data_IF_685951196767
#
_entry.id   IF_685951196767
#
_cell.length_a   1.000
_cell.length_b   1.000
_cell.length_c   1.000
_cell.angle_alpha   90.00
_cell.angle_beta   90.00
_cell.angle_gamma   90.00
#
_symmetry.space_group_name_H-M   'P 1'
#
loop_
_entity.id
_entity.type
_entity.pdbx_description
1 polymer ?
#
# COMPACT_ATOMS: atom_id res chain seq x y z
N UNK A 1 20.55 49.08 36.78
CA UNK A 1 19.24 48.08 36.02
C UNK A 1 19.48 47.60 35.09
N UNK A 2 18.96 46.30 35.38
CA UNK A 2 19.22 45.43 33.85
C UNK A 2 17.69 45.12 33.23
N UNK A 3 17.39 45.56 32.06
CA UNK A 3 16.34 45.31 32.17
C UNK A 3 16.66 44.06 30.55
N UNK A 4 16.59 43.18 30.81
CA UNK A 4 16.40 41.71 29.86
C UNK A 4 14.97 41.04 29.73
N UNK A 5 14.27 41.53 28.74
CA UNK A 5 13.29 40.97 28.37
C UNK A 5 13.17 40.16 27.50
N UNK A 6 12.63 39.06 27.84
CA UNK A 6 12.56 37.60 27.64
C UNK A 6 12.14 37.71 25.61
N UNK A 7 12.60 36.95 25.26
CA UNK A 7 12.48 36.52 23.69
C UNK A 7 11.95 34.99 24.41
N UNK A 8 10.88 34.92 24.44
CA UNK A 8 10.07 34.06 24.61
C UNK A 8 9.24 33.17 23.28
N UNK A 9 9.74 31.83 23.48
CA UNK A 9 9.60 31.25 22.31
C UNK A 9 8.67 31.20 21.35
N UNK A 10 9.29 31.09 19.90
CA UNK A 10 8.37 30.39 18.74
C UNK A 10 7.89 29.21 19.12
N UNK A 11 6.91 28.50 19.56
CA UNK A 11 6.47 27.29 19.52
C UNK A 11 6.51 26.43 18.15
N UNK A 12 7.46 25.55 17.84
CA UNK A 12 7.09 25.28 16.74
C UNK A 12 5.78 24.44 16.27
N UNK A 13 5.30 24.37 15.45
CA UNK A 13 3.43 23.83 15.31
C UNK A 13 3.84 21.75 15.89
N UNK A 14 2.96 21.89 16.40
CA UNK A 14 3.15 20.66 16.74
C UNK A 14 3.67 19.34 16.07
N UNK A 15 4.27 18.69 16.52
CA UNK A 15 4.83 17.20 16.46
C UNK A 15 3.50 16.56 16.86
N UNK A 16 2.27 16.11 15.56
CA UNK A 16 1.06 16.04 16.11
C UNK A 16 1.85 14.62 15.76
N UNK A 17 1.40 13.41 17.27
CA UNK A 17 1.66 12.19 16.62
C UNK A 17 0.15 11.38 16.07
N UNK A 18 0.74 10.89 14.46
CA UNK A 18 0.06 10.81 13.38
C UNK A 18 0.41 8.89 13.20
N UNK A 19 -0.63 8.38 13.98
CA UNK A 19 -0.63 6.80 13.76
C UNK A 19 -1.59 6.55 12.39
N UNK A 20 -0.41 5.86 11.71
CA UNK A 20 -0.84 5.38 10.12
C UNK A 20 -2.45 4.33 10.70
N UNK A 21 -3.34 4.56 9.87
CA UNK A 21 -4.42 4.16 10.19
C UNK A 21 -4.21 2.26 9.49
N UNK A 22 -4.49 1.13 9.72
CA UNK A 22 -4.10 -0.02 9.55
C UNK A 22 -5.16 -0.74 8.06
N UNK A 23 -5.64 0.26 7.64
CA UNK A 23 -6.90 -0.43 6.63
C UNK A 23 -7.68 1.08 5.94
N UNK A 24 -6.81 1.18 4.67
CA UNK A 24 -8.06 2.58 3.81
C UNK A 24 -8.27 2.36 2.60
N UNK A 25 -9.51 2.20 2.86
CA UNK A 25 -10.41 1.81 1.31
C UNK A 25 -10.73 2.97 0.44
N UNK A 26 -10.32 2.43 -1.07
CA UNK A 26 -10.39 3.05 -2.17
C UNK A 26 -11.56 3.41 -2.47
N UNK A 27 -12.23 4.22 -2.77
CA UNK A 27 -13.36 4.37 -3.06
C UNK A 27 -14.10 5.30 -4.33
N UNK A 28 -12.93 5.87 -4.82
CA UNK A 28 -13.20 7.05 -6.12
C UNK A 28 -11.74 6.70 -6.86
N UNK A 29 -12.26 7.51 -7.97
CA UNK A 29 -11.46 6.91 -9.20
C UNK A 29 -10.23 7.79 -9.67
N UNK A 30 -10.66 9.01 -8.70
CA UNK A 30 -9.01 10.02 -8.84
C UNK A 30 -7.87 8.87 -7.85
N UNK A 31 -8.46 9.17 -6.71
CA UNK A 31 -7.43 8.25 -5.94
C UNK A 31 -6.90 6.38 -6.25
N UNK A 32 -8.07 6.00 -6.90
CA UNK A 32 -7.29 5.08 -7.44
C UNK A 32 -5.97 4.82 -8.49
N UNK A 33 -6.12 6.22 -9.25
CA UNK A 33 -5.17 6.51 -10.74
C UNK A 33 -4.31 7.44 -10.08
N UNK A 34 -4.58 7.52 -8.33
CA UNK A 34 -2.90 7.77 -7.86
C UNK A 34 -2.50 6.64 -7.79
N UNK A 35 -2.58 5.49 -7.89
CA UNK A 35 -1.69 4.34 -7.67
C UNK A 35 -1.60 3.49 -8.87
N UNK A 36 -1.77 4.16 -9.64
CA UNK A 36 -1.44 3.42 -11.20
C UNK A 36 -0.18 3.86 -12.00
N UNK A 37 0.88 4.35 -10.75
CA UNK A 37 1.78 4.88 -11.55
C UNK A 37 3.16 4.04 -10.58
N UNK A 38 4.11 2.98 -10.90
CA UNK A 38 4.96 2.59 -10.58
C UNK A 38 5.74 2.91 -9.29
N UNK A 39 5.75 4.13 -9.34
CA UNK A 39 7.08 5.13 -8.47
C UNK A 39 6.20 6.06 -7.18
N UNK A 40 4.80 6.01 -7.45
CA UNK A 40 4.25 6.82 -6.67
C UNK A 40 4.00 4.43 -5.12
N UNK A 41 3.81 3.99 -5.82
CA UNK A 41 3.42 2.41 -5.22
C UNK A 41 4.35 2.13 -4.36
N UNK A 42 5.88 2.21 -4.78
CA UNK A 42 7.30 2.00 -5.02
C UNK A 42 7.56 2.92 -3.48
N UNK A 43 7.14 4.62 -3.45
CA UNK A 43 7.11 5.45 -2.31
C UNK A 43 6.15 4.79 -1.24
N UNK A 44 5.04 3.91 -1.73
CA UNK A 44 4.03 3.79 -0.45
C UNK A 44 4.85 2.25 0.35
N UNK A 45 5.28 1.77 -0.28
CA UNK A 45 5.87 0.20 -0.05
C UNK A 45 6.57 0.83 1.02
N UNK A 46 7.65 1.60 0.14
CA UNK A 46 9.05 1.63 1.06
C UNK A 46 9.06 2.46 2.41
N UNK A 47 8.04 3.51 2.45
CA UNK A 47 7.23 3.99 3.70
C UNK A 47 6.44 3.56 4.68
N UNK A 48 5.88 2.22 4.39
CA UNK A 48 5.01 0.92 5.01
C UNK A 48 6.20 0.37 5.90
N UNK A 49 6.93 0.00 5.21
CA UNK A 49 8.38 -0.87 5.82
C UNK A 49 9.10 -0.24 7.17
N UNK A 50 8.76 0.91 7.48
CA UNK A 50 9.38 2.34 8.69
C UNK A 50 7.87 2.64 8.51
N UNK A 51 7.12 2.70 8.90
CA UNK A 51 5.81 3.42 9.08
C UNK A 51 5.53 4.30 10.30
N UNK A 52 6.34 3.89 10.94
CA UNK A 52 6.89 4.89 12.42
C UNK A 52 7.73 6.02 12.29
N UNK A 53 8.38 5.98 11.04
CA UNK A 53 9.65 6.93 10.84
C UNK A 53 8.61 7.91 9.21
N UNK A 54 9.65 9.24 9.96
CA UNK A 54 9.10 10.02 9.19
C UNK A 54 10.27 10.37 7.74
N UNK A 55 9.86 10.47 6.47
CA UNK A 55 10.39 9.97 5.18
C UNK A 55 10.48 11.75 4.98
N UNK A 56 12.21 11.93 4.38
CA UNK A 56 12.22 13.24 3.40
C UNK A 56 12.17 13.10 2.37
N UNK A 57 12.03 14.07 1.12
CA UNK A 57 12.25 13.45 -0.31
C UNK A 57 13.66 13.19 -0.18
N UNK A 58 14.67 13.28 -0.05
CA UNK A 58 16.08 13.01 -0.40
C UNK A 58 16.39 11.64 0.10
N UNK A 59 16.05 11.49 1.67
CA UNK A 59 15.48 10.13 2.36
C UNK A 59 15.14 8.52 1.41
N UNK A 60 13.63 9.22 0.51
CA UNK A 60 13.28 8.51 -0.45
C UNK A 60 14.04 8.16 -1.21
N UNK A 61 14.54 9.34 -2.52
CA UNK A 61 14.90 9.63 -3.14
C UNK A 61 16.16 8.25 -2.83
N UNK A 62 17.25 8.51 -1.63
CA UNK A 62 18.50 7.44 -1.71
C UNK A 62 18.05 5.91 -1.60
N UNK A 63 16.51 5.88 -0.71
CA UNK A 63 15.88 4.44 -0.70
C UNK A 63 15.68 3.74 -1.84
N UNK A 64 14.90 4.27 -2.71
CA UNK A 64 14.87 4.41 -4.49
C UNK A 64 15.57 4.35 -5.48
N UNK A 65 17.13 4.78 -4.86
CA UNK A 65 17.99 4.77 -5.93
C UNK A 65 17.57 5.92 -7.47
N UNK A 66 16.87 6.73 -6.76
CA UNK A 66 16.82 8.68 -7.53
C UNK A 66 16.84 9.73 -7.49
N UNK A 67 16.71 10.39 -8.56
CA UNK A 67 16.66 11.85 -8.11
C UNK A 67 16.00 12.30 -7.31
N UNK A 68 15.87 12.75 -5.85
CA UNK A 68 14.82 13.88 -5.80
C UNK A 68 13.65 14.95 -6.52
N UNK A 69 14.53 15.53 -7.28
CA UNK A 69 13.72 16.47 -8.43
C UNK A 69 12.64 15.46 -9.01
N UNK A 70 12.86 14.41 -9.38
CA UNK A 70 12.18 13.34 -9.79
C UNK A 70 10.71 12.95 -9.08
N UNK A 71 11.23 13.13 -7.60
CA UNK A 71 10.32 12.28 -7.01
C UNK A 71 8.75 13.58 -6.38
N UNK A 72 9.63 15.07 -6.20
CA UNK A 72 8.30 15.78 -5.53
C UNK A 72 7.02 15.69 -6.28
N UNK A 73 6.72 15.74 -7.77
CA UNK A 73 5.30 15.33 -8.67
C UNK A 73 4.90 14.33 -7.79
N UNK A 74 5.45 13.05 -7.59
CA UNK A 74 4.94 11.97 -7.19
C UNK A 74 4.46 12.11 -5.51
N UNK A 75 5.19 12.91 -4.88
CA UNK A 75 4.90 13.12 -3.73
C UNK A 75 3.67 14.23 -3.25
N UNK A 76 3.63 14.96 -3.91
CA UNK A 76 2.62 16.30 -4.17
C UNK A 76 0.97 15.24 -4.25
N UNK A 77 1.05 14.03 -5.32
CA UNK A 77 0.19 13.47 -5.66
C UNK A 77 -0.79 12.47 -4.52
N UNK A 78 0.54 12.13 -4.03
CA UNK A 78 0.45 11.05 -2.42
C UNK A 78 -0.02 12.16 -1.65
N UNK A 79 0.36 13.22 -1.26
CA UNK A 79 -0.24 14.03 -0.74
C UNK A 79 -1.77 14.68 -0.29
N UNK A 80 -1.42 14.92 -1.76
CA UNK A 80 -3.00 15.47 -2.33
C UNK A 80 -3.85 14.31 -2.15
N UNK A 81 -3.64 13.22 -2.56
CA UNK A 81 -4.62 11.98 -1.97
C UNK A 81 -4.71 11.25 -1.09
N UNK A 82 -3.67 12.31 -0.17
CA UNK A 82 -3.57 11.69 1.43
C UNK A 82 -2.98 10.32 1.56
N UNK A 83 -2.55 9.74 0.58
CA UNK A 83 -2.20 8.24 0.97
C UNK A 83 -0.71 8.74 2.18
N UNK A 84 -0.04 9.92 1.63
CA UNK A 84 1.10 10.06 2.99
C UNK A 84 0.76 11.79 3.11
N UNK A 85 0.83 12.08 4.86
CA UNK A 85 1.03 13.29 5.44
C UNK A 85 1.97 13.91 5.98
N UNK A 86 2.31 15.30 6.54
CA UNK A 86 3.21 15.99 6.47
C UNK A 86 3.38 15.70 8.03
N UNK A 87 5.06 15.39 8.31
CA UNK A 87 5.16 14.69 9.69
C UNK A 87 6.01 15.92 10.47
N UNK A 88 6.52 16.76 9.49
CA UNK A 88 7.21 18.01 10.35
C UNK A 88 8.00 18.91 9.09
N UNK A 89 8.24 19.94 9.44
CA UNK A 89 8.99 21.33 8.58
C UNK A 89 10.36 21.12 9.45
N UNK A 90 12.06 21.15 8.80
CA UNK A 90 13.17 21.91 9.50
C UNK A 90 13.72 22.50 8.21
N UNK A 91 14.72 23.71 8.94
CA UNK A 91 15.15 24.56 8.19
C UNK A 91 16.50 24.09 7.97
N UNK A 92 17.17 23.44 7.03
CA UNK A 92 18.41 22.98 7.09
C UNK A 92 19.25 23.76 5.98
N UNK A 93 20.26 24.52 6.07
CA UNK A 93 20.97 24.87 5.22
C UNK A 93 20.11 26.22 4.81
N UNK A 94 18.82 26.87 5.53
CA UNK A 94 18.51 27.91 4.97
C UNK A 94 17.15 27.19 4.12
N UNK A 95 17.09 26.05 3.92
CA UNK A 95 16.13 25.68 2.82
C UNK A 95 15.22 24.90 3.74
N UNK A 96 13.91 25.12 3.97
CA UNK A 96 12.93 24.18 4.09
C UNK A 96 12.61 22.99 3.57
N UNK A 97 12.82 22.00 4.72
CA UNK A 97 12.79 21.02 4.46
C UNK A 97 11.49 19.81 4.99
N UNK A 98 10.58 19.36 3.69
CA UNK A 98 9.61 18.93 4.35
C UNK A 98 9.61 16.85 4.49
N UNK A 99 9.24 16.63 5.69
CA UNK A 99 9.06 15.19 6.20
C UNK A 99 7.60 14.54 6.03
N UNK A 100 7.74 13.26 5.38
CA UNK A 100 6.16 12.70 5.46
C UNK A 100 6.05 11.56 6.23
N UNK A 101 5.12 11.35 6.54
CA UNK A 101 4.55 9.81 7.16
C UNK A 101 3.36 9.34 5.98
N UNK A 102 3.43 7.59 6.03
CA UNK A 102 2.51 6.92 5.94
C UNK A 102 1.09 7.13 6.13
N UNK A 103 0.16 7.80 5.33
CA UNK A 103 -1.45 8.02 6.10
C UNK A 103 -1.90 6.13 6.67
N UNK A 104 -1.97 5.16 6.07
CA UNK A 104 -2.46 3.93 6.15
C UNK A 104 -1.06 2.70 6.03
N UNK A 105 -1.35 1.56 6.32
CA UNK A 105 -0.64 -0.01 6.48
C UNK A 105 -1.05 -0.16 5.53
N UNK A 106 -2.63 -0.74 5.36
CA UNK A 106 -3.06 -1.30 3.76
C UNK A 106 -3.94 -0.54 2.88
N UNK A 107 -4.16 -0.86 1.46
CA UNK A 107 -5.13 -0.39 0.86
C UNK A 107 -6.10 -1.34 0.57
N UNK A 108 -7.53 -1.07 0.21
CA UNK A 108 -8.79 -2.07 -0.07
C UNK A 108 -9.33 -1.55 -0.90
N UNK A 109 -9.46 -2.06 -2.19
CA UNK A 109 -10.12 -1.76 -3.30
C UNK A 109 -11.84 -1.21 -3.00
N UNK A 110 -12.92 -0.17 -2.92
CA UNK A 110 -14.44 -0.61 -2.94
C UNK A 110 -15.15 -1.98 -3.72
N UNK A 111 -15.77 -2.36 -3.21
CA UNK A 111 -16.31 -3.41 -4.12
C UNK A 111 -17.49 -2.33 -5.51
N UNK A 112 -18.07 -1.21 -5.07
CA UNK A 112 -18.55 -0.60 -5.86
C UNK A 112 -17.88 -0.02 -7.06
N UNK A 113 -16.64 0.63 -6.67
CA UNK A 113 -15.22 0.87 -7.75
C UNK A 113 -15.92 -0.15 -8.72
N UNK A 114 -15.99 -1.63 -8.45
CA UNK A 114 -15.75 -3.22 -9.46
C UNK A 114 -16.67 -3.21 -9.75
N UNK A 115 -17.80 -2.63 -9.35
CA UNK A 115 -19.37 -3.33 -9.96
C UNK A 115 -19.94 -2.60 -10.52
N UNK A 116 -19.59 -1.59 -10.66
CA UNK A 116 -20.65 -0.13 -10.99
C UNK A 116 -20.40 0.36 -12.31
N UNK A 117 -18.88 0.62 -12.79
CA UNK A 117 -17.79 1.22 -13.49
C UNK A 117 -18.38 1.46 -14.67
N UNK A 118 -18.19 3.06 -15.19
CA UNK A 118 -18.27 3.11 -16.70
C UNK A 118 -16.61 2.64 -17.37
N UNK A 119 -16.73 2.92 -18.46
CA UNK A 119 -15.48 2.52 -19.08
C UNK A 119 -14.25 2.81 -18.57
N UNK A 120 -13.78 4.16 -17.90
CA UNK A 120 -13.03 4.74 -17.38
C UNK A 120 -12.65 4.21 -16.30
N UNK A 121 -13.56 3.87 -15.44
CA UNK A 121 -13.03 3.11 -13.72
C UNK A 121 -12.67 1.94 -14.06
N UNK A 122 -12.89 1.20 -15.34
CA UNK A 122 -12.45 -0.11 -15.37
C UNK A 122 -11.31 -0.26 -16.07
N UNK A 123 -10.67 1.00 -16.69
CA UNK A 123 -9.86 1.23 -17.81
C UNK A 123 -8.88 1.51 -16.20
N UNK A 124 -9.06 2.85 -15.42
CA UNK A 124 -8.26 3.10 -13.82
C UNK A 124 -7.69 2.05 -13.23
N UNK A 125 -8.94 0.71 -13.03
CA UNK A 125 -8.52 -0.44 -12.21
C UNK A 125 -7.55 -1.89 -13.24
N UNK A 126 -7.79 -2.01 -14.30
CA UNK A 126 -6.97 -2.06 -14.90
C UNK A 126 -5.91 -1.85 -14.85
N UNK A 127 -5.62 -0.56 -14.83
CA UNK A 127 -4.15 -0.02 -14.91
C UNK A 127 -3.34 -0.31 -13.57
N UNK A 128 -4.37 0.10 -12.38
CA UNK A 128 -3.93 0.08 -11.01
C UNK A 128 -3.28 -1.50 -10.51
N UNK A 129 -4.29 -2.28 -10.92
CA UNK A 129 -4.17 -4.26 -10.95
C UNK A 129 -2.63 -4.29 -12.22
N UNK A 130 -2.46 -3.97 -13.28
CA UNK A 130 -1.47 -4.23 -13.62
C UNK A 130 0.17 -3.63 -12.99
N UNK A 131 0.22 -2.35 -12.16
CA UNK A 131 0.85 -2.27 -11.58
C UNK A 131 1.13 -2.98 -10.45
N UNK A 132 0.46 -3.28 -9.54
CA UNK A 132 0.02 -3.86 -8.58
C UNK A 132 0.97 -5.53 -8.35
N UNK A 133 0.31 -5.71 -10.03
CA UNK A 133 1.12 -7.55 -10.10
C UNK A 133 2.29 -7.11 -10.64
N UNK A 134 2.92 -6.01 -11.36
CA UNK A 134 4.10 -6.08 -11.30
C UNK A 134 4.87 -5.61 -10.47
N UNK A 135 4.76 -4.80 -9.47
CA UNK A 135 5.57 -4.57 -8.18
C UNK A 135 5.55 -5.70 -7.53
N UNK A 136 4.80 -6.74 -7.49
CA UNK A 136 4.88 -7.90 -6.44
C UNK A 136 5.65 -8.52 -7.55
N UNK A 137 5.45 -8.64 -8.85
CA UNK A 137 6.78 -9.84 -9.45
C UNK A 137 8.30 -9.01 -8.92
N UNK A 138 8.21 -7.88 -8.98
CA UNK A 138 9.86 -7.66 -8.51
C UNK A 138 10.01 -7.50 -7.63
N UNK A 139 9.38 -7.81 -6.49
CA UNK A 139 9.82 -7.77 -4.90
C UNK A 139 9.98 -9.05 -5.23
N UNK A 140 9.27 -10.21 -5.54
CA UNK A 140 9.48 -11.46 -5.58
C UNK A 140 11.06 -11.93 -6.16
N UNK A 141 11.22 -11.46 -7.29
CA UNK A 141 12.49 -11.72 -8.37
C UNK A 141 13.94 -10.66 -7.01
N UNK A 142 13.19 -9.30 -6.61
CA UNK A 142 14.22 -9.25 -5.81
C UNK A 142 15.27 -10.12 -4.96
N UNK A 143 14.07 -10.69 -3.92
CA UNK A 143 13.81 -11.81 -2.63
C UNK A 143 14.65 -12.45 -3.28
N UNK A 144 14.23 -13.33 -4.52
CA UNK A 144 15.13 -14.41 -4.86
C UNK A 144 16.58 -14.19 -5.27
N UNK A 145 16.72 -12.88 -5.75
CA UNK A 145 18.04 -12.41 -6.34
C UNK A 145 18.87 -11.99 -5.54
N UNK A 146 18.30 -11.47 -3.90
CA UNK A 146 19.06 -11.40 -2.33
C UNK A 146 19.48 -12.32 -1.52
N UNK A 147 18.61 -13.36 -2.27
CA UNK A 147 18.95 -15.05 -0.76
C UNK A 147 18.00 -14.48 0.41
N UNK A 148 17.19 -13.24 0.01
CA UNK A 148 16.00 -13.53 1.16
C UNK A 148 14.98 -14.50 1.31
N UNK A 149 14.32 -14.70 -0.34
CA UNK A 149 13.86 -15.75 -0.42
C UNK A 149 14.78 -17.49 -0.33
N UNK A 150 14.72 -17.92 0.46
CA UNK A 150 15.19 -19.32 0.36
C UNK A 150 14.45 -20.57 0.05
N UNK A 151 15.27 -21.26 -0.37
CA UNK A 151 14.93 -22.73 -0.76
C UNK A 151 13.65 -23.27 0.21
N UNK A 152 12.82 -24.32 0.46
CA UNK A 152 11.97 -24.75 0.60
C UNK A 152 11.90 -24.98 2.10
N UNK A 153 12.93 -25.50 2.80
CA UNK A 153 13.29 -25.79 4.35
C UNK A 153 13.48 -24.93 4.93
N UNK A 154 13.12 -23.55 4.83
CA UNK A 154 13.03 -22.51 5.49
C UNK A 154 11.70 -22.37 6.21
N UNK A 155 11.27 -22.18 7.05
CA UNK A 155 10.02 -21.96 7.91
C UNK A 155 9.11 -20.41 7.19
N UNK A 156 10.53 -19.57 6.59
CA UNK A 156 10.06 -18.19 6.30
C UNK A 156 10.37 -18.35 4.72
N UNK A 157 10.11 -19.36 3.90
CA UNK A 157 9.91 -19.59 2.48
C UNK A 157 8.27 -19.39 1.89
N UNK A 158 8.88 -18.55 0.87
CA UNK A 158 7.20 -18.31 0.35
C UNK A 158 6.12 -19.19 0.08
N UNK A 159 4.53 -19.00 -0.04
CA UNK A 159 4.15 -19.69 -0.03
C UNK A 159 3.05 -18.61 -1.24
N UNK A 160 3.48 -19.80 -2.40
CA UNK A 160 2.56 -19.08 -3.81
C UNK A 160 1.61 -20.06 -3.42
N UNK A 161 -0.28 -19.69 -3.63
CA UNK A 161 -1.03 -20.49 -4.06
C UNK A 161 -1.89 -19.73 -5.45
N UNK A 162 -2.18 -20.69 -6.12
CA UNK A 162 -3.13 -20.55 -6.81
C UNK A 162 -4.35 -21.56 -7.02
N UNK A 163 -5.02 -21.29 -6.63
CA UNK A 163 -6.92 -22.36 -7.18
C UNK A 163 -8.07 -21.98 -7.30
N UNK A 164 -8.60 -22.96 -7.76
CA UNK A 164 -10.07 -22.70 -8.16
C UNK A 164 -10.56 -24.02 -6.77
N UNK A 165 -11.91 -23.01 -6.22
CA UNK A 165 -12.51 -23.79 -5.42
C UNK A 165 -14.29 -23.65 -6.03
N UNK A 166 -14.78 -24.31 -6.05
CA UNK A 166 -16.52 -24.30 -6.30
C UNK A 166 -16.65 -24.31 -5.02
N UNK A 167 -17.83 -23.27 -4.60
CA UNK A 167 -18.40 -23.15 -3.32
C UNK A 167 -19.64 -22.36 -3.67
N UNK A 168 -21.16 -22.58 -2.70
CA UNK A 168 -21.62 -21.91 -2.18
C UNK A 168 -21.87 -20.35 -2.03
N UNK A 169 -22.53 -19.44 -2.58
CA UNK A 169 -22.13 -18.04 -2.07
C UNK A 169 -22.04 -17.80 -0.98
N UNK A 170 -22.38 -18.08 0.32
CA UNK A 170 -22.94 -17.99 1.70
C UNK A 170 -21.22 -18.54 2.40
N UNK A 171 -20.89 -19.81 1.71
CA UNK A 171 -19.70 -20.33 1.97
C UNK A 171 -18.30 -19.01 1.21
N UNK A 172 -18.46 -18.28 0.11
CA UNK A 172 -17.50 -17.45 0.35
C UNK A 172 -17.64 -16.59 0.45
N UNK A 173 -18.48 -15.96 1.13
CA UNK A 173 -18.61 -14.81 1.88
C UNK A 173 -18.09 -15.41 3.58
N UNK A 174 -18.34 -16.64 4.17
CA UNK A 174 -17.58 -16.88 5.32
C UNK A 174 -16.03 -17.09 4.87
N UNK A 175 -15.63 -17.54 4.05
CA UNK A 175 -14.11 -17.33 3.52
C UNK A 175 -13.05 -16.48 3.68
N UNK A 176 -13.62 -15.42 3.04
CA UNK A 176 -13.67 -14.10 2.90
C UNK A 176 -14.02 -13.19 4.27
N UNK A 177 -14.48 -13.46 5.10
CA UNK A 177 -14.36 -13.34 6.64
C UNK A 177 -13.04 -13.58 7.21
N UNK A 178 -13.16 -14.83 7.13
CA UNK A 178 -12.18 -15.45 7.96
C UNK A 178 -10.71 -15.08 7.43
N UNK A 179 -10.23 -14.91 6.14
CA UNK A 179 -9.21 -14.60 5.83
C UNK A 179 -8.92 -13.28 6.11
N UNK A 180 -10.00 -12.30 6.17
CA UNK A 180 -9.87 -10.99 6.93
C UNK A 180 -9.32 -10.97 8.28
N UNK A 181 -9.97 -12.08 8.45
CA UNK A 181 -9.65 -12.27 10.57
C UNK A 181 -8.66 -12.79 10.80
N UNK A 182 -8.09 -13.57 10.12
CA UNK A 182 -6.57 -14.16 9.87
C UNK A 182 -5.41 -13.01 9.76
N UNK A 183 -5.58 -11.91 8.54
CA UNK A 183 -4.93 -11.51 7.92
C UNK A 183 -5.17 -10.22 9.16
N UNK A 184 -5.68 -9.95 9.55
CA UNK A 184 -5.69 -9.38 10.82
C UNK A 184 -5.37 -9.95 12.28
N UNK A 185 -4.93 -10.62 12.10
CA UNK A 185 -4.21 -11.47 13.77
C UNK A 185 -2.96 -11.04 13.73
N UNK A 186 -2.43 -10.72 12.35
CA UNK A 186 -0.92 -10.79 12.28
C UNK A 186 -0.80 -9.52 12.06
N UNK A 187 -1.73 -8.26 11.82
CA UNK A 187 -1.52 -6.94 11.11
C UNK A 187 -0.70 -6.37 12.99
N UNK A 188 0.20 -5.61 12.74
CA UNK A 188 0.92 -4.50 13.84
C UNK A 188 -0.11 -3.41 13.85
N UNK A 189 -1.00 -3.77 15.42
CA UNK A 189 -1.44 -2.37 15.77
C UNK A 189 -0.99 -0.74 16.06
N UNK A 190 0.26 -1.20 16.24
CA UNK A 190 1.62 -0.18 16.20
C UNK A 190 2.87 -0.46 15.85
N UNK A 191 3.24 0.09 14.88
CA UNK A 191 4.35 -0.04 13.99
C UNK A 191 5.62 -0.17 15.26
N UNK A 192 5.46 0.83 16.20
CA UNK A 192 6.49 0.79 17.34
C UNK A 192 6.65 -0.30 18.07
N UNK A 193 5.61 -1.04 18.06
CA UNK A 193 5.72 -2.32 18.76
C UNK A 193 6.50 -3.78 18.07
N UNK A 194 7.19 -3.29 16.99
CA UNK A 194 7.59 -4.53 16.49
C UNK A 194 9.18 -5.50 17.12
N UNK A 195 8.46 -6.53 17.40
CA UNK A 195 9.27 -7.62 18.66
C UNK A 195 10.83 -7.31 17.44
N UNK A 196 12.14 -7.54 18.17
CA UNK A 196 13.24 -7.28 17.65
C UNK A 196 13.60 -8.74 17.07
N UNK A 197 13.67 -8.43 15.44
CA UNK A 197 14.09 -9.96 14.74
C UNK A 197 12.70 -9.99 14.13
N UNK A 198 11.71 -9.61 13.94
CA UNK A 198 10.58 -9.68 13.06
C UNK A 198 10.94 -9.44 11.98
N UNK A 199 10.99 -9.82 10.74
CA UNK A 199 10.65 -9.97 8.81
C UNK A 199 9.42 -9.37 8.86
N UNK A 200 9.85 -8.44 7.39
CA UNK A 200 8.34 -7.83 6.84
C UNK A 200 7.86 -8.98 5.84
N UNK A 201 6.66 -9.79 5.88
CA UNK A 201 5.70 -10.33 5.10
C UNK A 201 5.37 -9.35 3.75
N UNK A 202 5.89 -9.29 2.98
CA UNK A 202 4.30 -8.93 1.58
C UNK A 202 3.55 -9.91 1.33
N UNK A 203 2.60 -9.44 1.34
CA UNK A 203 1.32 -10.39 0.45
C UNK A 203 0.01 -9.64 -0.09
N UNK A 204 -0.19 -10.89 -1.13
CA UNK A 204 -0.89 -10.12 -2.05
C UNK A 204 -2.63 -10.75 -2.09
N UNK A 205 -3.45 -10.53 -1.92
CA UNK A 205 -4.97 -11.69 -2.13
C UNK A 205 -5.72 -11.28 -2.92
N UNK A 206 -6.37 -11.76 -3.58
CA UNK A 206 -7.58 -11.77 -4.62
C UNK A 206 -8.44 -13.09 -4.24
N UNK A 207 -10.01 -12.63 -4.19
CA UNK A 207 -10.78 -13.13 -3.99
C UNK A 207 -11.82 -12.79 -4.91
N UNK A 208 -12.46 -13.85 -6.60
CA UNK A 208 -13.43 -13.08 -7.37
C UNK A 208 -13.82 -14.23 -8.14
N UNK A 209 -15.33 -13.78 -8.43
CA UNK A 209 -15.97 -15.05 -9.13
C UNK A 209 -14.99 -15.38 -10.51
N UNK A 210 -14.80 -16.34 -10.48
CA UNK A 210 -13.98 -17.15 -11.50
C UNK A 210 -15.65 -17.30 -12.81
N UNK A 211 -14.86 -16.62 -14.15
CA UNK A 211 -16.23 -17.12 -15.01
C UNK A 211 -16.32 -18.20 -15.54
N UNK A 212 -16.81 -18.92 -15.37
CA UNK A 212 -16.96 -20.35 -15.73
C UNK A 212 -17.97 -20.19 -16.82
N UNK A 213 -17.37 -20.84 -17.99
CA UNK A 213 -18.14 -20.82 -19.92
C UNK A 213 -19.47 -21.37 -19.47
N UNK A 214 -20.50 -20.81 -20.13
CA UNK A 214 -21.90 -20.89 -20.34
C UNK A 214 -21.49 -22.04 -21.21
N UNK A 215 -22.71 -23.29 -20.52
CA UNK A 215 -22.65 -24.56 -21.41
C UNK A 215 -24.13 -23.67 -22.22
N UNK A 216 -23.36 -23.52 -23.50
CA UNK A 216 -24.69 -23.14 -24.38
C UNK A 216 -25.78 -24.68 -24.69
N UNK A 217 -26.53 -24.94 -24.06
CA UNK A 217 -27.48 -26.47 -24.56
C UNK A 217 -27.84 -26.54 -25.68
N UNK A 218 -27.05 -26.58 -26.91
CA UNK A 218 -27.31 -27.43 -27.80
C UNK A 218 -28.54 -28.09 -27.81
N UNK A 219 -29.89 -27.44 -27.60
CA UNK A 219 -31.18 -28.61 -27.77
C UNK A 219 -31.16 -28.78 -29.21
N UNK A 220 -30.47 -29.74 -29.55
CA UNK A 220 -30.61 -30.99 -30.80
C UNK A 220 -31.90 -30.94 -30.55
N UNK A 221 -32.73 -30.42 -31.91
CA UNK A 221 -34.42 -30.52 -32.08
C UNK A 221 -34.03 -31.66 -33.41
N UNK A 222 -34.18 -32.80 -33.01
CA UNK A 222 -34.30 -34.20 -33.68
C UNK A 222 -35.84 -33.84 -34.16
N UNK A 223 -36.17 -33.67 -35.13
CA UNK A 223 -37.52 -34.15 -35.98
C UNK A 223 -37.20 -35.01 -37.42
#
# INVERSE_FOLDING_TARGET
>A
MNDQAALSGATAPGEGTFEPVAERVISDVETLKALSDPVRLRILETMVTAADEAWTVKRLAKALDTNPTKLYHHINILEECEFIRVAGTRVVSGIIETSYRIAQLSLRLDRALLSGAGADVRSSVHDVLAVVFDSVRDEIERGLSSGVIKSSDDPLSELMIRGLTMVHPDRAVELRRRLRELLAEFDTDDPSDVEPGAVAFGYLVALYPFPTPTTTDTESSDD
#
